data_IF_157909052598
#
_entry.id   IF_157909052598
#
_cell.length_a   1.000
_cell.length_b   1.000
_cell.length_c   1.000
_cell.angle_alpha   90.00
_cell.angle_beta   90.00
_cell.angle_gamma   90.00
#
_symmetry.space_group_name_H-M   'P 1'
#
loop_
_entity.id
_entity.type
_entity.pdbx_description
1 polymer ?
#
# COMPACT_ATOMS: atom_id res chain seq x y z
N UNK A 1 77.93 -13.18 -14.29
CA UNK A 1 76.89 -12.01 -14.47
C UNK A 1 75.54 -12.84 -14.10
N UNK A 2 74.84 -12.38 -12.78
CA UNK A 2 73.84 -12.97 -12.16
C UNK A 2 72.48 -12.30 -12.83
N UNK A 3 71.58 -13.63 -13.00
CA UNK A 3 70.59 -13.32 -13.02
C UNK A 3 69.21 -13.48 -11.74
N UNK A 4 69.09 -12.96 -10.95
CA UNK A 4 68.37 -13.40 -10.27
C UNK A 4 67.16 -13.48 -10.49
N UNK A 5 65.80 -14.54 -10.20
CA UNK A 5 64.57 -14.06 -10.88
C UNK A 5 63.84 -14.02 -8.97
N UNK A 6 63.08 -12.98 -9.01
CA UNK A 6 62.10 -12.38 -7.82
C UNK A 6 60.65 -12.73 -8.14
N UNK A 7 60.09 -13.58 -8.18
CA UNK A 7 58.51 -13.65 -7.91
C UNK A 7 57.78 -12.77 -7.21
N UNK A 8 57.27 -11.80 -7.44
CA UNK A 8 56.52 -10.80 -6.61
C UNK A 8 55.08 -11.63 -6.28
N UNK A 9 54.61 -12.24 -5.65
CA UNK A 9 53.48 -13.18 -5.26
C UNK A 9 52.54 -12.28 -4.28
N UNK A 10 51.63 -10.87 -4.90
CA UNK A 10 50.69 -10.72 -4.36
C UNK A 10 49.47 -10.71 -3.86
N UNK A 11 49.55 -11.38 -2.74
CA UNK A 11 48.28 -11.72 -1.79
C UNK A 11 47.62 -10.83 -1.73
N UNK A 12 46.54 -10.13 -2.43
CA UNK A 12 45.08 -9.86 -2.09
C UNK A 12 44.06 -10.67 -0.92
N UNK A 13 44.37 -10.20 0.51
CA UNK A 13 43.21 -11.20 1.78
C UNK A 13 41.97 -9.69 1.04
N UNK A 14 41.27 -10.13 0.58
CA UNK A 14 39.98 -9.83 0.26
C UNK A 14 39.12 -10.08 2.07
N UNK A 15 39.32 -9.25 2.55
CA UNK A 15 38.58 -9.06 3.79
C UNK A 15 37.42 -9.14 3.67
N UNK A 16 36.34 -10.04 3.65
CA UNK A 16 34.99 -10.11 3.40
C UNK A 16 34.25 -9.08 4.78
N UNK A 17 33.73 -8.02 4.21
CA UNK A 17 33.09 -7.08 5.12
C UNK A 17 31.81 -7.86 5.67
N UNK A 18 31.09 -8.39 6.80
CA UNK A 18 30.09 -8.56 7.25
C UNK A 18 29.33 -8.10 6.91
N UNK A 19 28.07 -8.34 5.79
CA UNK A 19 26.55 -7.68 5.26
C UNK A 19 26.04 -7.75 7.21
N UNK A 20 26.09 -6.39 7.50
CA UNK A 20 25.04 -6.04 8.57
C UNK A 20 23.29 -6.33 8.02
N UNK A 21 22.93 -7.35 8.17
CA UNK A 21 21.45 -7.57 8.06
C UNK A 21 21.14 -7.09 8.94
N UNK A 22 20.77 -5.46 8.23
CA UNK A 22 20.26 -4.57 9.40
C UNK A 22 18.52 -5.37 9.24
N UNK A 23 18.40 -6.99 10.63
CA UNK A 23 16.93 -6.78 10.64
C UNK A 23 16.16 -5.33 11.06
N UNK A 24 15.32 -5.08 10.44
CA UNK A 24 14.15 -3.98 10.69
C UNK A 24 13.54 -4.45 12.15
N UNK A 25 14.14 -3.35 12.79
CA UNK A 25 13.11 -4.04 14.05
C UNK A 25 11.93 -3.62 14.09
N UNK A 26 11.02 -4.10 14.81
CA UNK A 26 9.68 -3.93 14.66
C UNK A 26 9.34 -2.82 15.92
N UNK A 27 8.92 -1.64 15.08
CA UNK A 27 8.75 -0.41 15.96
C UNK A 27 7.53 -0.67 17.25
N UNK A 28 8.07 -0.44 18.30
CA UNK A 28 7.31 -0.93 19.69
C UNK A 28 5.49 0.20 19.42
N UNK A 29 4.70 -0.15 19.93
CA UNK A 29 3.17 0.50 20.32
C UNK A 29 3.29 1.69 20.63
N UNK A 30 4.42 1.97 21.50
CA UNK A 30 4.52 3.48 22.17
C UNK A 30 5.07 4.57 20.84
N UNK A 31 5.86 3.84 20.25
CA UNK A 31 7.10 4.34 19.25
C UNK A 31 5.99 4.79 17.62
N UNK A 32 4.93 3.98 17.78
CA UNK A 32 4.16 3.93 16.21
C UNK A 32 2.88 5.04 17.02
N UNK A 33 2.18 4.45 18.06
CA UNK A 33 1.60 5.90 18.61
C UNK A 33 1.63 7.59 18.52
N UNK A 34 3.21 7.68 18.92
CA UNK A 34 3.60 8.86 19.16
C UNK A 34 4.19 9.13 17.64
N UNK A 35 4.84 8.22 16.56
CA UNK A 35 4.34 8.64 15.10
C UNK A 35 3.20 8.71 14.41
N UNK A 36 1.88 8.24 14.69
CA UNK A 36 0.51 8.65 14.09
C UNK A 36 0.10 9.59 14.89
N UNK A 37 0.61 10.03 16.35
CA UNK A 37 0.11 11.21 16.17
C UNK A 37 0.76 13.02 15.23
N UNK A 38 2.21 12.61 15.12
CA UNK A 38 2.10 13.56 13.82
C UNK A 38 1.63 13.08 12.63
N UNK A 39 0.73 12.39 12.09
CA UNK A 39 0.71 12.45 10.87
C UNK A 39 -1.24 12.96 10.87
N UNK A 40 -1.58 13.67 9.26
CA UNK A 40 -2.45 14.36 9.42
C UNK A 40 -3.81 13.38 9.26
N UNK A 41 -5.10 13.65 9.94
CA UNK A 41 -5.81 12.50 9.39
C UNK A 41 -6.99 13.12 8.54
N UNK A 42 -7.57 12.74 7.23
CA UNK A 42 -8.35 13.18 6.45
C UNK A 42 -9.57 12.36 6.62
N UNK A 43 -10.35 11.75 5.58
CA UNK A 43 -12.08 11.66 5.51
C UNK A 43 -12.02 9.92 6.37
N UNK A 44 -13.13 9.61 6.89
CA UNK A 44 -13.43 8.54 7.50
C UNK A 44 -13.91 7.89 6.84
N UNK A 45 -13.36 6.72 6.67
CA UNK A 45 -13.66 5.97 6.27
C UNK A 45 -13.96 4.01 6.67
N UNK A 46 -15.49 3.40 6.27
CA UNK A 46 -15.63 2.33 7.21
C UNK A 46 -15.37 1.70 6.31
N UNK A 47 -14.48 0.07 7.02
CA UNK A 47 -13.86 -0.78 6.55
C UNK A 47 -14.59 -1.93 7.02
N UNK A 48 -14.06 -3.49 6.40
CA UNK A 48 -14.92 -4.72 6.83
C UNK A 48 -14.28 -4.88 8.36
N UNK A 49 -13.19 -4.21 8.71
CA UNK A 49 -12.90 -4.62 10.16
C UNK A 49 -12.99 -3.34 10.75
N UNK A 50 -13.99 -2.79 10.51
CA UNK A 50 -14.16 -1.15 11.61
C UNK A 50 -13.92 0.18 10.92
N UNK A 51 -13.50 0.94 11.73
CA UNK A 51 -13.65 2.84 11.14
C UNK A 51 -11.60 2.81 10.76
N UNK A 52 -11.68 3.72 9.93
CA UNK A 52 -9.99 4.07 9.41
C UNK A 52 -10.46 5.31 9.35
N UNK A 53 -9.16 5.69 8.73
CA UNK A 53 -8.75 7.24 8.74
C UNK A 53 -8.01 7.37 7.86
N UNK A 54 -8.16 8.03 6.57
CA UNK A 54 -7.37 8.19 5.47
C UNK A 54 -5.86 9.04 5.89
N UNK A 55 -4.89 8.93 5.15
CA UNK A 55 -3.60 9.23 5.84
C UNK A 55 -3.06 10.28 4.47
N UNK A 56 -3.12 11.36 4.68
CA UNK A 56 -2.88 11.95 3.23
C UNK A 56 -1.35 12.40 2.50
N UNK A 57 -0.96 12.19 3.54
CA UNK A 57 0.84 12.14 3.37
C UNK A 57 1.28 10.87 3.68
N UNK A 58 0.88 9.67 3.22
CA UNK A 58 1.47 7.97 3.89
C UNK A 58 0.33 7.44 2.53
N UNK A 59 1.30 6.77 1.86
CA UNK A 59 1.50 6.16 0.82
C UNK A 59 2.26 4.56 0.76
N UNK A 60 2.00 3.64 0.08
CA UNK A 60 2.73 2.53 -0.52
C UNK A 60 2.92 2.14 -1.75
N UNK A 61 3.78 2.09 -2.19
CA UNK A 61 4.20 0.91 -3.13
C UNK A 61 4.95 -0.34 -3.08
N UNK A 62 4.45 -1.15 -4.33
CA UNK A 62 4.99 -2.37 -4.22
C UNK A 62 6.67 -2.85 -4.55
N UNK A 63 7.04 -3.21 -3.72
CA UNK A 63 8.68 -4.25 -4.52
C UNK A 63 8.19 -4.47 -5.83
N UNK A 64 8.58 -4.32 -6.91
CA UNK A 64 8.84 -4.73 -8.59
C UNK A 64 9.53 -6.08 -8.56
N UNK A 65 10.51 -6.68 -7.38
CA UNK A 65 11.67 -7.80 -7.62
C UNK A 65 11.96 -8.05 -5.79
N UNK A 66 11.94 -9.26 -5.59
CA UNK A 66 12.43 -9.73 -4.38
C UNK A 66 13.52 -9.32 -3.79
N UNK A 67 14.53 -8.68 -4.40
CA UNK A 67 15.41 -8.26 -4.27
C UNK A 67 15.45 -6.38 -4.11
N UNK A 68 14.76 -5.83 -4.84
CA UNK A 68 14.60 -4.59 -4.45
C UNK A 68 13.82 -4.11 -3.16
N UNK A 69 15.27 -2.83 -2.80
CA UNK A 69 15.37 -2.78 -1.61
C UNK A 69 13.87 -1.44 -1.45
N UNK A 70 13.46 -0.71 -0.39
CA UNK A 70 12.58 -0.15 -0.03
C UNK A 70 12.87 1.34 -0.33
N UNK A 71 14.33 1.73 -0.85
CA UNK A 71 15.23 2.97 -1.17
C UNK A 71 14.34 2.63 -2.26
N UNK A 72 15.42 1.50 -3.10
CA UNK A 72 14.70 1.79 -4.83
C UNK A 72 13.75 1.87 -5.12
N UNK A 73 12.79 1.14 -4.40
CA UNK A 73 11.22 1.60 -4.85
C UNK A 73 10.99 2.71 -4.53
N UNK A 74 11.10 3.48 -3.49
CA UNK A 74 10.70 4.81 -3.77
C UNK A 74 11.13 5.68 -5.06
N UNK A 75 12.31 5.29 -5.08
CA UNK A 75 13.18 6.27 -5.95
C UNK A 75 12.63 6.32 -7.55
N UNK A 76 11.74 4.83 -7.93
CA UNK A 76 11.46 4.12 -8.62
C UNK A 76 9.89 5.78 -8.90
N UNK A 77 9.28 5.85 -7.69
CA UNK A 77 8.05 6.55 -7.73
C UNK A 77 8.80 8.14 -7.64
N UNK A 78 10.04 8.38 -7.52
CA UNK A 78 10.08 9.90 -7.01
C UNK A 78 10.32 9.84 -6.02
N UNK A 79 10.10 9.42 -4.65
CA UNK A 79 10.19 9.61 -3.44
C UNK A 79 11.08 9.42 -2.65
N UNK A 80 12.31 9.66 -3.64
CA UNK A 80 13.37 9.69 -2.57
C UNK A 80 14.02 10.47 -1.83
N UNK A 81 13.31 11.12 -0.83
CA UNK A 81 13.32 11.98 0.27
C UNK A 81 11.97 11.28 1.26
N UNK A 82 11.72 10.64 1.01
CA UNK A 82 10.50 10.07 1.68
C UNK A 82 10.63 9.25 2.86
N UNK A 83 10.25 9.34 3.87
CA UNK A 83 10.62 8.49 5.15
C UNK A 83 9.84 6.89 5.02
N UNK A 84 10.21 5.95 5.27
CA UNK A 84 10.02 4.60 5.34
C UNK A 84 9.45 4.36 6.53
N UNK A 85 8.03 4.02 6.66
CA UNK A 85 7.56 3.99 7.73
C UNK A 85 7.29 2.62 8.23
N UNK A 86 6.98 1.55 7.36
CA UNK A 86 6.65 0.32 7.10
C UNK A 86 7.14 -0.64 6.14
N UNK A 87 7.50 -2.24 6.10
CA UNK A 87 6.80 -2.95 5.38
C UNK A 87 6.52 -4.01 5.04
N UNK A 88 5.26 -4.35 4.62
CA UNK A 88 4.35 -5.41 4.80
C UNK A 88 4.24 -6.20 3.98
N UNK A 89 5.27 -7.32 3.81
CA UNK A 89 5.01 -8.10 2.77
C UNK A 89 6.09 -7.23 1.32
N UNK A 90 5.44 -7.12 0.37
CA UNK A 90 5.88 -6.54 -0.71
C UNK A 90 5.65 -5.14 -0.76
N UNK A 91 4.94 -4.56 0.38
CA UNK A 91 4.12 -3.62 0.23
C UNK A 91 5.33 -2.43 1.29
N UNK A 92 5.55 -1.38 0.89
CA UNK A 92 6.59 -0.53 0.97
C UNK A 92 5.91 0.98 1.44
N UNK A 93 5.57 1.29 2.36
CA UNK A 93 4.44 2.22 3.15
C UNK A 93 5.55 3.45 3.58
N UNK A 94 5.51 4.57 3.05
CA UNK A 94 6.26 5.82 3.15
C UNK A 94 5.57 7.08 3.83
N UNK A 95 6.03 7.86 3.80
CA UNK A 95 5.85 9.06 4.74
C UNK A 95 5.86 9.79 3.42
N UNK A 96 5.21 10.51 2.33
CA UNK A 96 5.72 11.51 1.24
C UNK A 96 5.80 13.12 2.08
N UNK A 97 6.64 13.84 1.66
CA UNK A 97 5.95 15.31 2.00
C UNK A 97 5.20 16.27 0.97
N UNK A 98 4.74 15.31 0.53
CA UNK A 98 3.62 15.67 -0.45
C UNK A 98 2.02 14.93 -0.17
N UNK A 99 0.99 15.92 0.36
CA UNK A 99 -0.38 15.51 0.37
C UNK A 99 -1.23 14.88 -1.01
N UNK A 100 -1.60 13.55 -0.81
CA UNK A 100 -2.25 13.18 -1.98
C UNK A 100 -3.31 12.64 -1.84
N UNK A 101 -4.83 12.89 -2.42
CA UNK A 101 -6.18 12.35 -2.30
C UNK A 101 -6.02 10.83 -2.27
N UNK A 102 -7.14 10.47 -2.63
CA UNK A 102 -7.55 8.98 -1.62
C UNK A 102 -7.86 7.87 -3.04
N UNK A 103 -6.94 8.40 -4.09
CA UNK A 103 -6.90 7.50 -5.16
C UNK A 103 -5.85 6.62 -5.66
N UNK A 104 -5.75 5.93 -6.32
CA UNK A 104 -4.75 4.99 -6.94
C UNK A 104 -3.89 5.59 -7.97
N UNK A 105 -2.70 5.80 -8.18
CA UNK A 105 -1.76 6.15 -9.13
C UNK A 105 -1.00 5.40 -9.22
N UNK A 106 -0.92 5.50 -10.84
CA UNK A 106 -0.02 4.73 -11.35
C UNK A 106 1.62 5.61 -11.76
N UNK A 107 2.98 5.55 -11.29
CA UNK A 107 4.00 6.50 -11.57
C UNK A 107 4.75 5.93 -11.85
N UNK A 108 5.22 5.84 -13.17
CA UNK A 108 6.53 5.00 -13.87
C UNK A 108 6.49 4.10 -13.98
N UNK A 109 5.02 3.06 -14.60
CA UNK A 109 4.81 1.58 -14.39
C UNK A 109 4.83 1.37 -12.87
N UNK A 110 5.09 1.71 -11.63
CA UNK A 110 4.55 1.31 -10.30
C UNK A 110 3.21 1.47 -10.36
N UNK A 111 2.59 1.06 -9.38
CA UNK A 111 1.19 1.24 -8.59
C UNK A 111 1.61 2.47 -7.34
N UNK A 112 0.87 3.26 -7.02
CA UNK A 112 0.94 3.99 -5.72
C UNK A 112 -0.31 4.16 -5.07
N UNK A 113 -0.50 3.47 -3.97
CA UNK A 113 -1.78 2.97 -3.43
C UNK A 113 -1.97 4.13 -1.93
N UNK A 114 -3.12 4.76 -1.80
CA UNK A 114 -3.08 5.12 -0.71
C UNK A 114 -3.12 4.57 0.94
N UNK A 115 -2.95 5.29 1.86
CA UNK A 115 -3.02 4.58 2.68
C UNK A 115 -4.22 4.91 4.14
N UNK A 116 -4.34 3.85 5.09
CA UNK A 116 -5.28 4.66 6.10
C UNK A 116 -4.87 3.97 7.37
N UNK A 117 -5.35 4.45 8.70
CA UNK A 117 -5.26 3.71 9.54
C UNK A 117 -5.96 3.08 10.24
N UNK A 118 -6.18 2.11 10.68
CA UNK A 118 -7.74 1.98 11.73
C UNK A 118 -7.24 2.62 12.96
N UNK A 119 -8.32 2.79 13.68
CA UNK A 119 -8.91 3.88 14.46
C UNK A 119 -8.96 3.01 16.05
N UNK A 120 -8.98 1.99 15.76
CA UNK A 120 -8.99 0.93 16.98
C UNK A 120 -7.57 0.39 17.45
N UNK A 121 -6.84 0.06 16.32
CA UNK A 121 -5.57 -0.60 16.57
C UNK A 121 -4.51 0.11 16.00
N UNK A 122 -4.87 0.98 15.39
CA UNK A 122 -3.38 2.38 14.85
C UNK A 122 -2.66 1.38 13.92
N UNK A 123 -3.06 0.43 13.21
CA UNK A 123 -2.36 -0.18 12.35
C UNK A 123 -2.73 0.03 10.66
N UNK A 124 -1.73 0.50 10.17
CA UNK A 124 -1.79 1.21 8.68
C UNK A 124 -2.61 -0.27 8.16
N UNK A 125 -3.17 0.20 6.98
CA UNK A 125 -3.85 -0.22 5.77
C UNK A 125 -3.55 0.65 4.26
N UNK A 126 -3.70 -0.63 3.48
CA UNK A 126 -3.79 -0.26 1.99
C UNK A 126 -4.68 -0.02 0.99
N UNK A 127 -5.12 1.22 0.90
CA UNK A 127 -6.32 0.76 -0.20
C UNK A 127 -5.86 0.68 -0.97
N UNK A 128 -6.91 -0.46 -1.75
CA UNK A 128 -6.33 -0.71 -3.49
C UNK A 128 -7.04 -0.48 -4.67
N UNK A 129 -7.97 0.32 -4.20
CA UNK A 129 -8.91 0.79 -4.96
C UNK A 129 -9.70 -0.04 -5.87
N UNK A 130 -10.20 -1.20 -5.07
CA UNK A 130 -11.14 -1.99 -5.34
C UNK A 130 -12.37 -1.72 -3.98
N UNK A 131 -13.06 -1.88 -4.58
CA UNK A 131 -14.89 -1.68 -3.34
C UNK A 131 -15.35 -3.06 -3.74
N UNK A 132 -15.97 -3.42 -2.13
CA UNK A 132 -16.90 -4.80 -2.70
C UNK A 132 -18.32 -4.22 -1.74
N UNK A 133 -19.19 -4.65 -3.33
CA UNK A 133 -20.12 -3.91 -2.88
C UNK A 133 -21.49 -5.37 -3.10
N UNK A 134 -22.29 -5.48 -1.63
CA UNK A 134 -23.25 -6.44 -1.46
C UNK A 134 -24.64 -5.50 -2.75
N UNK A 135 -25.06 -6.05 -3.18
CA UNK A 135 -26.21 -5.06 -4.64
C UNK A 135 -27.07 -5.89 -3.68
N UNK A 136 -28.63 -5.39 -3.54
CA UNK A 136 -29.85 -6.24 -3.18
C UNK A 136 -30.14 -7.07 -4.42
N UNK A 137 -29.73 -6.44 -5.12
CA UNK A 137 -30.08 -7.54 -6.72
C UNK A 137 -28.58 -7.04 -7.17
N UNK A 138 -28.27 -8.38 -7.62
CA UNK A 138 -27.31 -8.57 -8.40
C UNK A 138 -27.27 -8.12 -9.96
N UNK A 139 -28.78 -8.45 -10.42
CA UNK A 139 -28.88 -8.07 -11.72
C UNK A 139 -28.74 -6.41 -12.02
N UNK A 140 -28.56 -5.52 -11.02
CA UNK A 140 -28.51 -4.12 -10.58
C UNK A 140 -26.62 -3.52 -10.65
N UNK A 141 -26.21 -4.35 -10.72
CA UNK A 141 -24.42 -4.68 -10.48
C UNK A 141 -24.28 -3.86 -11.73
N UNK A 142 -24.10 -4.20 -13.19
CA UNK A 142 -23.93 -3.16 -14.50
C UNK A 142 -24.35 -1.53 -14.45
N UNK A 143 -25.77 -1.07 -13.91
CA UNK A 143 -26.03 0.10 -13.14
C UNK A 143 -25.59 0.58 -12.51
N UNK A 144 -25.34 -0.09 -10.90
CA UNK A 144 -24.52 0.29 -10.13
C UNK A 144 -23.11 0.56 -10.80
N UNK A 145 -22.45 0.00 -11.27
CA UNK A 145 -21.02 0.27 -12.24
C UNK A 145 -20.98 1.32 -13.18
N UNK A 146 -22.04 2.00 -13.97
CA UNK A 146 -21.75 2.93 -14.45
C UNK A 146 -22.57 4.23 -13.70
N UNK A 147 -23.64 3.90 -12.79
CA UNK A 147 -23.99 5.50 -12.79
C UNK A 147 -22.59 6.01 -11.06
N UNK A 148 -21.83 5.09 -10.57
CA UNK A 148 -20.68 5.51 -10.13
C UNK A 148 -19.77 5.45 -10.71
N UNK A 149 -19.49 5.64 -12.06
CA UNK A 149 -18.37 5.64 -12.72
C UNK A 149 -17.30 4.31 -12.39
N UNK A 150 -17.53 3.40 -11.63
CA UNK A 150 -16.73 2.24 -11.78
C UNK A 150 -16.32 0.96 -13.22
N UNK A 151 -15.48 0.63 -12.71
CA UNK A 151 -15.09 -0.97 -13.77
C UNK A 151 -15.77 -2.12 -12.53
N UNK A 152 -16.48 -2.75 -13.46
CA UNK A 152 -17.11 -4.23 -12.75
C UNK A 152 -15.96 -5.11 -12.90
N UNK A 153 -15.26 -5.69 -11.94
CA UNK A 153 -14.26 -6.63 -11.60
C UNK A 153 -15.19 -7.81 -11.44
N UNK A 154 -14.94 -8.83 -10.75
CA UNK A 154 -15.60 -10.34 -10.09
C UNK A 154 -16.90 -10.00 -9.50
N UNK A 155 -17.84 -10.84 -10.06
CA UNK A 155 -19.01 -11.06 -9.39
C UNK A 155 -19.26 -12.60 -8.67
N UNK A 156 -19.54 -12.28 -7.20
CA UNK A 156 -19.86 -13.95 -6.65
C UNK A 156 -21.05 -14.02 -6.23
N UNK A 157 -22.16 -14.98 -7.23
CA UNK A 157 -23.63 -14.66 -6.49
C UNK A 157 -23.59 -15.39 -5.97
N UNK A 158 -22.96 -16.15 -5.44
CA UNK A 158 -23.08 -17.15 -4.19
C UNK A 158 -23.53 -16.01 -3.16
N UNK A 159 -22.29 -14.80 -3.14
CA UNK A 159 -22.59 -14.02 -1.47
C UNK A 159 -23.38 -12.95 -1.86
N UNK A 160 -23.59 -12.43 -3.24
CA UNK A 160 -24.25 -11.66 -3.90
C UNK A 160 -23.48 -10.23 -3.88
N UNK A 161 -22.19 -10.81 -4.15
CA UNK A 161 -21.25 -9.52 -4.20
C UNK A 161 -20.65 -9.65 -5.45
N UNK A 162 -20.31 -8.07 -5.60
CA UNK A 162 -19.54 -7.49 -6.78
C UNK A 162 -18.34 -6.89 -6.38
N UNK A 163 -17.20 -6.84 -6.71
CA UNK A 163 -15.84 -6.20 -6.61
C UNK A 163 -15.60 -4.97 -7.86
N UNK A 164 -15.84 -4.12 -7.47
CA UNK A 164 -15.87 -3.57 -8.65
C UNK A 164 -14.73 -2.50 -8.32
N UNK A 165 -13.70 -1.90 -9.42
CA UNK A 165 -12.47 -0.85 -9.17
C UNK A 165 -12.82 0.54 -9.27
N UNK A 166 -12.12 1.40 -8.79
CA UNK A 166 -12.27 2.54 -8.50
C UNK A 166 -11.61 3.16 -9.98
N UNK A 167 -11.84 3.91 -10.87
CA UNK A 167 -11.30 4.47 -12.14
C UNK A 167 -10.57 5.34 -11.65
N UNK A 168 -8.83 5.41 -12.43
CA UNK A 168 -8.11 6.27 -12.53
C UNK A 168 -8.25 7.89 -11.58
N UNK A 169 -7.97 8.56 -10.86
CA UNK A 169 -8.24 9.69 -10.17
C UNK A 169 -9.54 9.89 -9.52
N UNK A 170 -10.31 8.70 -9.43
CA UNK A 170 -11.28 8.17 -8.54
C UNK A 170 -11.48 8.64 -6.66
N UNK A 171 -11.33 9.65 -6.08
CA UNK A 171 -11.34 9.32 -4.81
C UNK A 171 -11.87 8.48 -3.92
N UNK A 172 -11.56 7.43 -3.67
CA UNK A 172 -12.12 5.98 -2.78
C UNK A 172 -13.03 6.06 -1.70
N UNK A 173 -12.78 7.47 -0.84
CA UNK A 173 -13.49 7.77 0.08
C UNK A 173 -14.61 8.17 -0.64
N UNK A 174 -15.12 8.81 -1.51
CA UNK A 174 -15.87 10.05 -2.19
C UNK A 174 -16.82 9.09 -2.41
N UNK A 175 -16.36 7.85 -3.70
CA UNK A 175 -16.65 6.69 -3.82
C UNK A 175 -17.96 5.71 -2.91
N UNK A 176 -17.01 5.41 -2.23
CA UNK A 176 -17.68 5.00 -0.88
C UNK A 176 -18.72 5.14 -1.13
N UNK A 177 -18.55 7.04 -0.31
CA UNK A 177 -19.49 7.34 0.01
C UNK A 177 -21.07 7.17 -0.45
N UNK A 178 -20.69 7.90 -1.82
CA UNK A 178 -21.83 7.45 -2.82
C UNK A 178 -22.29 5.91 -3.05
N UNK A 179 -21.44 4.98 -3.14
CA UNK A 179 -22.54 4.03 -3.08
C UNK A 179 -23.09 3.41 -1.66
N UNK A 180 -22.57 3.82 -0.63
CA UNK A 180 -23.41 3.67 0.59
C UNK A 180 -24.93 4.73 0.66
N UNK A 181 -24.85 5.84 0.07
CA UNK A 181 -25.94 5.92 -0.42
C UNK A 181 -26.84 5.75 -1.14
N UNK A 182 -26.33 4.98 -2.01
CA UNK A 182 -27.14 4.43 -3.39
C UNK A 182 -28.45 3.33 -2.54
N UNK A 183 -29.82 3.12 -2.86
CA UNK A 183 -30.55 2.50 -2.61
C UNK A 183 -30.76 1.23 -2.78
N UNK A 184 -30.15 0.96 -3.82
CA UNK A 184 -29.88 -0.19 -4.70
C UNK A 184 -28.70 -1.22 -4.06
N UNK A 185 -28.07 -0.62 -2.98
CA UNK A 185 -26.74 -0.70 -2.54
C UNK A 185 -27.70 -1.73 -0.87
N UNK A 186 -26.67 -2.61 -0.55
CA UNK A 186 -27.71 -3.35 1.05
C UNK A 186 -25.56 -2.86 1.73
N UNK A 187 -24.99 -3.22 1.09
CA UNK A 187 -23.38 -2.69 2.10
C UNK A 187 -22.17 -2.65 0.67
N UNK A 188 -21.32 -1.33 1.38
CA UNK A 188 -20.25 -1.08 0.44
C UNK A 188 -19.17 -0.77 1.54
N UNK A 189 -17.59 -1.48 1.16
CA UNK A 189 -16.82 -0.92 1.90
C UNK A 189 -15.52 -1.27 0.90
N UNK A 190 -14.64 -0.29 1.42
CA UNK A 190 -13.34 -0.76 0.19
C UNK A 190 -12.36 -2.26 0.77
N UNK A 191 -11.55 -2.62 -0.39
CA UNK A 191 -10.83 -3.72 -0.14
C UNK A 191 -9.60 -2.95 0.91
N UNK A 192 -9.19 -2.98 2.09
CA UNK A 192 -8.09 -2.54 2.92
C UNK A 192 -7.04 -4.46 3.44
N UNK A 193 -5.94 -4.01 2.96
CA UNK A 193 -4.72 -4.66 3.06
C UNK A 193 -3.83 -4.13 4.27
N UNK A 194 -4.20 -4.95 5.59
CA UNK A 194 -3.54 -4.35 7.01
C UNK A 194 -2.53 -5.42 7.04
N UNK A 195 -2.48 -6.63 6.80
CA UNK A 195 -1.62 -7.78 7.25
C UNK A 195 -1.43 -8.71 5.83
N UNK A 196 0.05 -8.41 5.30
CA UNK A 196 0.47 -9.48 4.14
C UNK A 196 1.20 -10.59 4.98
N UNK A 197 0.38 -11.73 5.04
CA UNK A 197 1.51 -13.26 5.46
C UNK A 197 2.68 -13.25 4.17
N UNK A 198 3.97 -13.57 4.69
CA UNK A 198 5.22 -13.57 4.18
C UNK A 198 5.05 -15.25 4.72
N UNK A 199 5.30 -15.83 3.48
CA UNK A 199 5.54 -17.17 3.83
C UNK A 199 7.04 -17.33 4.14
N UNK A 200 6.88 -18.29 5.51
CA UNK A 200 8.51 -18.81 5.96
C UNK A 200 9.17 -19.71 4.94
#
# INVERSE_FOLDING_TARGET
>A
MNVQIVAFCLMFAAAAAPAQESRERARTAAERAAMLETLQKGKQILGSRGQYRFLPEVHAVEHRASAETPQEALARVGEGGAQILETKGRLVLFRSTQQKPAFVERVAGATVYPTVVNTRTGTFGVLTGTLVVKPKSLADAPAIASSHGLEKGKEYPQLQTVFYRAKPRTDIADALAALQADARIESAYPEIIEYLRTPK
#
